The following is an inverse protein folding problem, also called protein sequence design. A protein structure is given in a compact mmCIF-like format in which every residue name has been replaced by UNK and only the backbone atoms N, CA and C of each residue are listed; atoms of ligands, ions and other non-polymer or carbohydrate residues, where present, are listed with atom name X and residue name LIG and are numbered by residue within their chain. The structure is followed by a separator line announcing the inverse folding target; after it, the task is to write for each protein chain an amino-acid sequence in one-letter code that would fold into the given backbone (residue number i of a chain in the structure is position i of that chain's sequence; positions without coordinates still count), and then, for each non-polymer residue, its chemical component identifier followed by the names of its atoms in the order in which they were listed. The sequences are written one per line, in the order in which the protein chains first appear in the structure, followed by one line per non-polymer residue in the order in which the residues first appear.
data_IF_204130886669
#
_entry.id   IF_204130886669
#
_cell.length_a   1.000
_cell.length_b   1.000
_cell.length_c   1.000
_cell.angle_alpha   90.00
_cell.angle_beta   90.00
_cell.angle_gamma   90.00
#
_symmetry.space_group_name_H-M   'P 1'
#
loop_
_entity.id
_entity.type
_entity.pdbx_description
1 polymer ?
#
# COMPACT_ATOMS: atom_id res chain seq x y z
N UNK A 1 -11.45 -10.32 -4.46
CA UNK A 1 -10.73 -9.29 -3.88
C UNK A 1 -9.15 -10.07 -2.99
N UNK A 2 -8.06 -10.01 -3.06
CA UNK A 2 -7.75 -10.88 -2.24
C UNK A 2 -7.66 -9.77 -0.77
N UNK A 3 -7.63 -8.59 -0.81
CA UNK A 3 -8.34 -7.77 0.81
C UNK A 3 -9.64 -8.05 1.34
N UNK A 4 -10.74 -8.06 -0.08
CA UNK A 4 -12.24 -8.01 0.41
C UNK A 4 -12.50 -8.34 1.18
N UNK A 5 -11.97 -9.43 1.99
CA UNK A 5 -12.54 -10.24 3.50
C UNK A 5 -11.86 -9.33 4.71
N UNK A 6 -11.32 -8.60 4.40
CA UNK A 6 -10.14 -7.87 5.62
C UNK A 6 -11.33 -6.82 5.33
N UNK A 7 -12.07 -6.15 4.23
CA UNK A 7 -12.76 -4.84 4.10
C UNK A 7 -12.01 -3.74 3.86
N UNK A 8 -10.62 -4.19 3.08
CA UNK A 8 -9.26 -3.24 1.79
C UNK A 8 -9.78 -3.62 0.59
N UNK A 9 -9.38 -2.78 -0.15
CA UNK A 9 -8.98 -2.89 -1.32
C UNK A 9 -7.33 -2.41 -1.92
N UNK A 10 -7.14 -2.82 -2.89
CA UNK A 10 -5.82 -2.29 -3.29
C UNK A 10 -5.88 -2.14 -4.46
N UNK A 11 -5.30 -1.11 -5.30
CA UNK A 11 -5.48 -0.39 -6.77
C UNK A 11 -4.23 -0.06 -6.82
N UNK A 12 -3.33 -0.37 -8.24
CA UNK A 12 -2.10 -0.29 -8.91
C UNK A 12 -1.87 1.43 -9.52
N UNK A 13 -0.88 1.68 -9.44
CA UNK A 13 -0.68 3.37 -9.76
C UNK A 13 0.69 2.96 -10.32
N UNK A 14 0.71 3.87 -11.46
CA UNK A 14 1.79 3.90 -12.25
C UNK A 14 2.71 5.11 -11.84
N UNK A 15 4.11 5.20 -11.51
CA UNK A 15 4.83 6.61 -10.41
C UNK A 15 4.10 7.00 -9.33
N UNK A 16 4.63 8.29 -9.25
CA UNK A 16 4.28 8.96 -7.77
C UNK A 16 2.90 9.20 -7.24
N UNK A 17 3.16 8.51 -6.13
CA UNK A 17 1.29 9.31 -5.90
C UNK A 17 1.15 10.58 -4.89
N UNK A 18 0.52 11.69 -5.30
CA UNK A 18 0.99 12.78 -4.26
C UNK A 18 0.39 12.62 -3.14
N UNK A 19 0.85 13.31 -1.95
CA UNK A 19 1.03 12.42 -0.13
C UNK A 19 -0.53 13.03 -0.25
N UNK A 20 -1.70 14.22 -0.35
CA UNK A 20 -2.89 14.26 -0.18
C UNK A 20 -3.96 13.19 -0.54
N UNK A 21 -3.39 12.64 -2.16
CA UNK A 21 -3.91 11.38 -2.47
C UNK A 21 -3.94 10.05 -2.06
N UNK A 22 -2.66 9.97 -1.57
CA UNK A 22 -2.08 8.51 -0.90
C UNK A 22 -3.03 9.06 0.52
N UNK A 23 -3.03 9.88 0.78
CA UNK A 23 -3.72 9.96 2.85
C UNK A 23 -5.35 9.56 2.22
N UNK A 24 -6.28 9.81 0.92
CA UNK A 24 -7.70 10.17 0.70
C UNK A 24 -7.76 7.88 0.77
N UNK A 25 -6.46 7.02 -0.12
CA UNK A 25 -6.96 5.92 -0.28
C UNK A 25 -6.46 5.27 0.77
N UNK A 26 -5.88 5.47 1.73
CA UNK A 26 -5.81 4.62 2.97
C UNK A 26 -7.07 5.15 3.77
N UNK A 27 -7.51 6.40 4.05
CA UNK A 27 -8.79 6.47 4.41
C UNK A 27 -9.85 5.96 4.25
N UNK A 28 -10.11 5.76 2.60
CA UNK A 28 -11.15 4.90 2.17
C UNK A 28 -10.90 2.86 2.11
N UNK A 29 -9.82 2.75 2.96
CA UNK A 29 -8.64 1.64 3.12
C UNK A 29 -8.61 1.06 1.56
N UNK A 30 -7.88 1.69 0.73
CA UNK A 30 -7.16 1.56 -0.43
C UNK A 30 -5.87 1.23 -0.25
N UNK A 31 -5.37 0.15 -0.24
CA UNK A 31 -3.57 -0.16 -0.51
C UNK A 31 -3.21 0.03 -2.17
N UNK A 32 -2.30 1.09 -2.23
CA UNK A 32 -1.68 1.57 -3.21
C UNK A 32 -0.29 0.56 -3.89
N UNK A 33 -0.63 0.38 -4.97
CA UNK A 33 0.30 -0.80 -5.42
C UNK A 33 1.27 -0.17 -6.17
N UNK A 34 2.53 -0.22 -6.35
CA UNK A 34 3.24 0.28 -7.35
C UNK A 34 3.24 -0.86 -8.35
N UNK A 35 3.14 -0.14 -9.94
CA UNK A 35 3.24 -0.84 -11.08
C UNK A 35 5.06 -2.24 -11.13
N UNK A 36 5.73 -1.11 -10.72
CA UNK A 36 7.12 -1.68 -11.33
C UNK A 36 7.20 -2.67 -10.32
N UNK A 37 8.69 -2.93 -10.90
CA UNK A 37 9.11 -4.30 -10.68
C UNK A 37 10.61 -3.89 -10.20
N UNK A 38 11.61 -4.32 -9.40
CA UNK A 38 12.69 -4.01 -9.09
C UNK A 38 13.55 -5.01 -9.97
N UNK A 39 14.33 -4.58 -10.50
CA UNK A 39 15.87 -5.25 -11.18
C UNK A 39 16.12 -6.38 -10.96
N UNK A 40 16.97 -7.24 -11.19
CA UNK A 40 17.71 -8.51 -11.04
C UNK A 40 18.55 -8.01 -9.92
N UNK A 41 19.54 -6.97 -10.71
CA UNK A 41 20.36 -6.83 -10.07
C UNK A 41 20.38 -5.45 -8.94
N UNK A 42 19.30 -5.70 -8.24
CA UNK A 42 18.96 -4.60 -7.16
C UNK A 42 17.72 -5.26 -6.08
N UNK A 43 17.85 -6.72 -6.14
CA UNK A 43 17.02 -7.98 -5.58
C UNK A 43 16.42 -7.12 -4.18
N UNK A 44 18.01 -7.31 -3.67
CA UNK A 44 17.94 -6.71 -2.46
C UNK A 44 17.74 -5.51 -1.74
N UNK A 45 17.73 -4.69 -2.27
CA UNK A 45 17.41 -3.13 -1.86
C UNK A 45 17.22 -2.39 -3.20
N UNK A 46 15.73 -1.57 -3.38
CA UNK A 46 15.42 -0.46 -4.55
C UNK A 46 15.72 0.61 -3.56
N UNK A 47 15.85 2.22 -3.48
CA UNK A 47 15.22 3.01 -2.67
C UNK A 47 14.07 3.23 -2.89
N UNK A 48 13.66 3.57 -4.35
CA UNK A 48 11.92 3.89 -5.33
C UNK A 48 10.98 2.19 -4.24
N UNK A 49 9.98 2.48 -4.10
CA UNK A 49 8.96 0.96 -3.93
C UNK A 49 8.46 0.63 -4.97
N UNK A 50 8.14 -0.46 -5.16
CA UNK A 50 8.25 -1.12 -6.15
C UNK A 50 6.83 -2.55 -5.54
N UNK A 51 6.28 -3.60 -6.76
CA UNK A 51 5.15 -4.24 -5.63
C UNK A 51 5.25 -4.87 -5.16
N UNK A 52 6.66 -5.49 -4.57
CA UNK A 52 7.29 -6.55 -3.75
C UNK A 52 6.99 -5.82 -2.56
N UNK A 53 7.58 -4.33 -2.09
CA UNK A 53 7.60 -3.91 -0.98
C UNK A 53 5.75 -3.40 -0.91
N UNK A 54 4.94 -2.93 -2.16
CA UNK A 54 3.89 -2.74 -1.49
C UNK A 54 3.14 -3.71 -1.07
N UNK A 55 2.98 -4.76 -2.21
CA UNK A 55 2.06 -6.05 -1.47
C UNK A 55 2.70 -6.83 -0.93
N UNK A 56 4.05 -6.90 -0.84
CA UNK A 56 4.11 -7.90 0.01
C UNK A 56 5.23 -7.35 1.72
N UNK A 57 5.30 -6.44 1.26
CA UNK A 57 5.38 -5.43 2.55
C UNK A 57 4.36 -4.89 3.62
N UNK A 58 3.56 -4.29 3.01
CA UNK A 58 2.17 -3.58 3.65
C UNK A 58 0.88 -5.05 3.84
N UNK A 59 0.98 -5.23 2.68
CA UNK A 59 -0.47 -5.92 2.47
C UNK A 59 -0.90 -7.08 3.72
N UNK A 60 0.05 -7.67 4.40
CA UNK A 60 0.17 -8.67 5.45
C UNK A 60 -0.19 -8.21 6.42
N UNK A 61 -0.21 -7.25 7.05
CA UNK A 61 -0.18 -6.13 8.24
C UNK A 61 -1.53 -6.06 8.28
N UNK A 62 -2.39 -5.98 7.13
CA UNK A 62 -3.77 -5.38 7.33
C UNK A 62 -4.90 -6.62 7.53
N UNK A 63 -4.24 -7.87 7.93
CA UNK A 63 -5.10 -8.99 8.85
C UNK A 63 -5.30 -8.37 10.50
N UNK A 64 -4.29 -7.69 10.71
CA UNK A 64 -4.12 -7.21 12.24
C UNK A 64 -5.54 -5.93 12.10
N UNK A 65 -6.33 -5.60 12.99
CA UNK A 65 -7.23 -5.27 13.31
C UNK A 65 -6.72 -3.47 13.37
N UNK A 66 -6.04 -3.83 14.63
CA UNK A 66 -5.31 -2.56 15.62
C UNK A 66 -4.95 -1.62 14.41
N UNK A 67 -3.99 -2.15 13.15
CA UNK A 67 -2.80 -1.78 12.53
C UNK A 67 -3.69 -1.13 11.35
N UNK A 68 -4.82 -2.21 10.66
CA UNK A 68 -5.39 -1.77 9.75
C UNK A 68 -6.37 -0.30 10.13
N UNK A 69 -6.81 -0.11 11.15
CA UNK A 69 -7.53 0.71 12.61
C UNK A 69 -6.98 1.75 12.39
N UNK A 70 -5.26 1.51 12.34
CA UNK A 70 -4.24 2.94 12.22
C UNK A 70 -4.14 3.71 11.13
N UNK A 71 -3.67 2.52 10.05
CA UNK A 71 -3.84 2.80 8.75
C UNK A 71 -4.68 4.09 8.38
N UNK A 72 -6.02 3.26 8.63
CA UNK A 72 -7.06 4.26 8.19
C UNK A 72 -7.04 5.53 8.91
N UNK A 73 -6.75 5.44 10.11
CA UNK A 73 -7.25 6.93 10.83
C UNK A 73 -5.74 7.77 10.41
N UNK A 74 -5.03 6.89 10.09
CA UNK A 74 -4.06 8.15 9.74
C UNK A 74 -3.94 8.80 8.20
N UNK A 75 -4.87 8.21 7.50
CA UNK A 75 -5.36 8.98 6.01
C UNK A 75 -6.28 9.62 6.25
N UNK A 76 -7.48 9.54 7.48
CA UNK A 76 -8.52 10.39 7.44
C UNK A 76 -7.67 12.08 7.95
N UNK A 77 -6.90 12.07 8.96
CA UNK A 77 -5.86 12.69 9.41
C UNK A 77 -5.08 13.69 8.48
N UNK A 78 -4.31 13.17 7.56
CA UNK A 78 -3.27 13.61 6.85
C UNK A 78 -3.76 14.18 5.44
#
# INVERSE_FOLDING_TARGET
ACLARLGWRAVVVDGFVPPAIFMEFQALRVLVIALDMRNVDHVFYTPAPDIVHEAAGHAPFIVDVDYAEFLQRFGEVG
#
